data_IF_404819811109
#
_entry.id   IF_404819811109
#
_cell.length_a   1.000
_cell.length_b   1.000
_cell.length_c   1.000
_cell.angle_alpha   90.00
_cell.angle_beta   90.00
_cell.angle_gamma   90.00
#
_symmetry.space_group_name_H-M   'P 1'
#
loop_
_entity.id
_entity.type
_entity.pdbx_description
1 polymer ?
#
# COMPACT_ATOMS: atom_id res chain seq x y z
N UNK A 1 5.59 5.37 -1.61
CA UNK A 1 5.90 6.58 -1.61
C UNK A 1 6.89 7.29 -1.82
N UNK A 2 7.29 8.16 -2.79
CA UNK A 2 8.55 8.81 -3.20
C UNK A 2 8.98 9.79 -1.81
N UNK A 3 10.10 9.56 -1.78
CA UNK A 3 10.46 10.27 -0.17
C UNK A 3 11.82 11.54 -0.84
N UNK A 4 12.58 10.79 -1.62
CA UNK A 4 13.27 12.36 -2.40
C UNK A 4 14.02 11.46 -3.45
N UNK A 5 15.24 12.35 -3.73
CA UNK A 5 16.27 12.18 -4.92
C UNK A 5 17.70 11.68 -4.15
N UNK A 6 18.42 11.48 -5.00
CA UNK A 6 20.00 11.39 -4.82
C UNK A 6 20.41 11.67 -5.84
N UNK A 7 21.80 11.98 -6.08
CA UNK A 7 22.96 12.41 -7.51
C UNK A 7 23.93 12.07 -6.72
N UNK A 8 24.28 10.65 -7.49
CA UNK A 8 25.95 10.25 -7.16
C UNK A 8 26.86 10.68 -9.03
N UNK A 9 27.87 10.50 -8.38
CA UNK A 9 28.63 9.55 -9.50
C UNK A 9 29.32 8.96 -9.89
N UNK A 10 29.90 8.65 -11.21
CA UNK A 10 29.99 7.44 -11.95
C UNK A 10 30.38 6.09 -10.64
N UNK A 11 31.54 6.75 -10.00
CA UNK A 11 31.82 5.47 -8.97
C UNK A 11 30.52 5.28 -7.70
N UNK A 12 29.95 6.27 -7.72
CA UNK A 12 28.94 6.04 -6.60
C UNK A 12 29.09 6.61 -5.47
N UNK A 13 30.06 7.83 -5.21
CA UNK A 13 30.30 8.68 -4.25
C UNK A 13 28.71 9.68 -4.58
N UNK A 14 28.23 9.95 -3.08
CA UNK A 14 26.54 10.94 -3.19
C UNK A 14 27.49 12.22 -3.41
N UNK A 15 26.81 12.96 -4.14
CA UNK A 15 27.03 14.47 -4.45
C UNK A 15 25.67 15.49 -3.96
N UNK A 16 24.74 14.77 -3.79
CA UNK A 16 23.51 15.16 -3.34
C UNK A 16 22.70 14.23 -3.13
N UNK A 17 21.66 14.62 -1.67
CA UNK A 17 20.40 13.66 -1.31
C UNK A 17 19.75 14.72 -1.13
N UNK A 18 18.28 14.45 -0.27
CA UNK A 18 17.25 14.85 0.30
C UNK A 18 17.16 14.79 1.31
N UNK A 19 16.91 16.38 2.28
CA UNK A 19 17.24 15.69 4.03
C UNK A 19 16.00 14.59 4.07
N UNK A 20 14.71 14.48 3.81
CA UNK A 20 14.16 13.41 3.82
C UNK A 20 14.81 11.92 3.53
N UNK A 21 15.14 11.72 2.45
CA UNK A 21 16.17 10.38 2.44
C UNK A 21 17.26 10.24 3.70
N UNK A 22 17.87 11.34 3.68
CA UNK A 22 18.84 11.32 5.02
C UNK A 22 18.33 10.82 6.07
N UNK A 23 16.94 11.56 6.58
CA UNK A 23 16.29 11.36 7.78
C UNK A 23 15.72 10.54 7.92
N UNK A 24 14.96 9.03 6.70
CA UNK A 24 14.97 7.90 6.46
C UNK A 24 16.19 6.83 6.79
N UNK A 25 16.91 7.51 6.38
CA UNK A 25 18.53 6.26 6.29
C UNK A 25 18.89 6.91 7.79
N UNK A 26 18.27 7.48 8.83
CA UNK A 26 18.74 7.41 10.46
C UNK A 26 20.16 8.54 10.00
N UNK A 27 20.26 9.26 9.07
CA UNK A 27 22.00 10.18 8.47
C UNK A 27 21.58 11.62 8.16
N UNK A 28 22.33 12.73 8.52
CA UNK A 28 21.91 14.21 8.13
C UNK A 28 22.65 14.05 6.57
N UNK A 29 22.27 14.86 6.17
CA UNK A 29 22.66 15.06 4.57
C UNK A 29 24.12 15.17 4.68
N UNK A 30 24.76 15.99 5.43
CA UNK A 30 26.64 16.08 6.00
C UNK A 30 26.88 14.78 5.90
N UNK A 31 26.36 14.05 6.49
CA UNK A 31 26.92 12.45 6.95
C UNK A 31 27.17 11.59 5.54
N UNK A 32 26.20 11.97 4.67
CA UNK A 32 25.82 10.96 3.55
C UNK A 32 26.98 11.87 1.90
N UNK A 33 27.02 13.16 2.16
CA UNK A 33 28.04 13.63 1.13
C UNK A 33 29.26 13.34 1.32
N UNK A 34 29.71 12.82 -0.31
CA UNK A 34 31.10 12.30 -0.08
C UNK A 34 31.41 11.07 -0.33
N UNK A 35 30.37 10.18 0.44
CA UNK A 35 30.34 9.41 0.82
C UNK A 35 29.88 8.02 -0.24
N UNK A 36 30.76 6.99 -0.65
CA UNK A 36 30.05 6.31 -1.40
C UNK A 36 28.66 5.40 -0.75
N UNK A 37 27.76 5.11 -1.91
CA UNK A 37 26.63 4.81 -1.59
C UNK A 37 26.67 3.07 -0.97
N UNK A 38 27.42 2.39 -1.54
CA UNK A 38 28.12 1.09 -0.72
C UNK A 38 28.56 0.85 0.17
N UNK A 39 29.02 1.99 1.22
CA UNK A 39 29.60 1.57 2.26
C UNK A 39 28.43 1.67 3.44
N UNK A 40 27.17 2.28 3.04
CA UNK A 40 25.73 2.07 3.86
C UNK A 40 24.70 1.19 3.12
N UNK A 41 25.74 0.20 2.07
CA UNK A 41 24.28 -0.75 1.17
C UNK A 41 24.62 -1.99 2.26
N UNK A 42 23.88 -2.22 2.68
CA UNK A 42 23.82 -4.04 3.24
C UNK A 42 24.56 -4.70 2.36
N UNK A 43 25.59 -5.56 3.07
CA UNK A 43 26.45 -6.15 2.43
C UNK A 43 26.26 -7.43 1.62
N UNK A 44 25.30 -8.26 1.53
CA UNK A 44 24.64 -8.81 0.62
C UNK A 44 23.95 -8.09 -0.91
N UNK A 45 23.61 -7.75 -0.51
CA UNK A 45 22.98 -6.61 -1.59
C UNK A 45 23.99 -5.37 -2.47
N UNK A 46 24.99 -5.60 -1.90
CA UNK A 46 26.36 -4.79 -3.10
C UNK A 46 26.44 -5.41 -4.43
N UNK A 47 26.86 -6.89 -4.28
CA UNK A 47 27.24 -7.28 -5.67
C UNK A 47 26.51 -6.95 -6.67
N UNK A 48 24.85 -7.70 -6.05
CA UNK A 48 23.08 -6.84 -6.57
C UNK A 48 23.55 -6.29 -7.63
N UNK A 49 23.71 -4.99 -6.46
CA UNK A 49 23.90 -3.68 -7.29
C UNK A 49 24.36 -2.67 -8.01
N UNK A 50 26.16 -3.76 -7.73
CA UNK A 50 26.81 -3.08 -9.04
C UNK A 50 26.64 -3.66 -10.11
N UNK A 51 25.77 -5.40 -10.08
CA UNK A 51 25.37 -5.43 -11.41
C UNK A 51 24.24 -4.71 -12.24
N UNK A 52 23.34 -4.45 -11.39
CA UNK A 52 22.33 -3.46 -11.85
C UNK A 52 23.06 -2.25 -12.37
N UNK A 53 23.88 -1.50 -11.93
CA UNK A 53 23.94 -0.44 -12.36
C UNK A 53 25.65 -0.70 -13.42
N UNK A 54 26.00 -1.49 -13.06
CA UNK A 54 26.78 -1.89 -15.00
C UNK A 54 26.35 -2.35 -15.94
N UNK A 55 24.56 -2.67 -15.46
CA UNK A 55 23.78 -2.76 -16.82
C UNK A 55 22.95 -1.20 -17.59
N UNK A 56 23.49 -0.09 -16.86
CA UNK A 56 22.57 0.93 -17.32
C UNK A 56 23.26 1.56 -18.30
N UNK A 57 22.71 1.78 -19.49
CA UNK A 57 22.71 2.48 -20.32
C UNK A 57 23.04 3.82 -20.44
N UNK A 58 23.69 4.75 -20.86
CA UNK A 58 24.28 6.36 -20.26
C UNK A 58 22.63 6.85 -21.13
N UNK A 59 22.01 7.70 -20.64
CA UNK A 59 20.79 8.43 -21.24
C UNK A 59 19.81 7.07 -21.49
N UNK A 60 19.81 5.50 -20.87
CA UNK A 60 18.81 4.75 -21.10
C UNK A 60 18.03 4.83 -20.49
N UNK A 61 16.88 3.56 -20.45
CA UNK A 61 15.75 3.03 -19.34
C UNK A 61 16.52 3.44 -17.87
N UNK A 62 15.72 4.06 -16.97
CA UNK A 62 15.84 3.58 -15.79
C UNK A 62 15.68 1.96 -15.39
N UNK A 63 16.72 1.48 -14.58
CA UNK A 63 16.29 0.15 -13.43
C UNK A 63 15.68 0.49 -11.99
N UNK A 64 15.04 -0.60 -11.61
CA UNK A 64 14.14 -0.12 -10.27
C UNK A 64 15.05 -1.38 -9.57
N UNK A 65 15.66 -1.39 -8.14
CA UNK A 65 15.85 -1.81 -7.81
C UNK A 65 15.30 -1.35 -6.35
N UNK A 66 15.30 -2.67 -5.35
CA UNK A 66 15.07 -3.07 -4.14
C UNK A 66 16.39 -2.94 -3.22
N UNK A 67 16.64 -2.51 -2.74
CA UNK A 67 17.90 -2.39 -1.49
C UNK A 67 17.73 -2.20 -0.13
N UNK A 68 18.58 -2.94 0.77
CA UNK A 68 18.43 -2.65 1.67
C UNK A 68 20.14 -2.35 2.40
N UNK A 69 19.32 -0.89 3.21
CA UNK A 69 20.53 -0.01 3.53
C UNK A 69 20.79 0.10 4.88
N UNK A 70 22.07 0.14 5.99
CA UNK A 70 22.60 0.25 7.02
C UNK A 70 22.56 1.42 7.52
N UNK A 71 21.41 2.15 8.34
CA UNK A 71 21.32 3.17 8.90
C UNK A 71 22.18 3.64 9.75
N UNK A 72 22.17 4.70 10.25
CA UNK A 72 23.13 5.41 11.10
C UNK A 72 23.04 5.00 12.69
N UNK A 73 21.97 4.40 12.82
CA UNK A 73 21.97 3.78 14.34
C UNK A 73 22.57 2.31 13.95
N UNK A 74 22.41 1.47 12.74
CA UNK A 74 22.92 -0.04 12.42
C UNK A 74 21.44 -0.74 12.01
N UNK A 75 20.68 0.24 12.28
CA UNK A 75 19.24 -0.57 11.58
C UNK A 75 19.30 -0.73 10.18
N UNK A 76 18.46 -2.17 9.37
CA UNK A 76 18.56 -2.37 8.10
C UNK A 76 17.22 -1.71 7.58
N UNK A 77 17.19 -0.74 6.85
CA UNK A 77 16.26 -0.19 6.56
C UNK A 77 16.24 -0.42 4.55
N UNK A 78 14.84 -1.08 4.41
CA UNK A 78 14.42 -1.35 2.90
C UNK A 78 13.80 -0.09 1.74
N UNK A 79 14.78 0.46 1.07
CA UNK A 79 13.74 0.96 0.04
C UNK A 79 14.01 0.59 -1.48
N UNK A 80 13.37 1.16 -1.98
CA UNK A 80 12.83 1.04 -3.85
C UNK A 80 13.70 2.56 -4.51
N UNK A 81 14.26 1.92 -5.20
CA UNK A 81 15.16 3.07 -5.86
C UNK A 81 15.26 3.15 -7.30
N UNK A 82 14.48 4.14 -7.65
CA UNK A 82 14.81 3.70 -9.49
C UNK A 82 15.94 4.47 -9.55
N UNK A 83 16.74 4.13 -10.53
CA UNK A 83 18.38 4.87 -10.68
C UNK A 83 18.12 4.80 -12.36
N UNK A 84 19.01 6.16 -12.84
CA UNK A 84 19.49 6.35 -14.22
C UNK A 84 20.29 6.90 -14.04
N UNK A 85 21.06 6.31 -15.23
CA UNK A 85 22.62 6.95 -15.41
C UNK A 85 22.60 8.06 -16.78
N UNK A 86 22.88 8.91 -16.15
CA UNK A 86 23.37 10.66 -17.15
C UNK A 86 24.55 10.80 -17.59
N UNK A 87 25.02 10.64 -18.81
CA UNK A 87 26.24 11.21 -19.08
C UNK A 87 26.98 9.84 -19.29
N UNK A 88 28.44 9.72 -19.99
CA UNK A 88 29.46 8.87 -20.12
C UNK A 88 30.76 9.33 -19.31
N UNK A 89 30.99 7.50 -19.05
CA UNK A 89 32.56 7.64 -18.16
C UNK A 89 32.62 8.66 -17.12
N UNK A 90 33.82 9.31 -16.69
CA UNK A 90 33.93 9.94 -15.46
C UNK A 90 33.06 11.06 -14.88
N UNK A 91 32.86 11.24 -15.84
CA UNK A 91 31.45 12.54 -15.45
C UNK A 91 29.96 12.17 -15.70
N UNK A 92 30.26 10.62 -16.14
CA UNK A 92 28.92 10.27 -15.57
C UNK A 92 28.24 10.49 -14.11
N UNK A 93 26.47 10.80 -14.10
CA UNK A 93 25.95 11.22 -12.89
C UNK A 93 24.64 9.62 -12.43
N UNK A 94 24.90 8.93 -11.30
CA UNK A 94 23.46 8.41 -11.14
C UNK A 94 21.97 9.25 -10.55
N UNK A 95 21.01 9.20 -10.97
CA UNK A 95 19.89 9.80 -10.21
C UNK A 95 19.64 8.50 -9.76
N UNK A 96 19.03 8.94 -8.43
CA UNK A 96 17.95 7.87 -7.89
C UNK A 96 16.72 8.68 -7.04
N UNK A 97 15.42 8.18 -7.27
CA UNK A 97 14.43 8.60 -6.88
C UNK A 97 14.08 7.21 -5.71
N UNK A 98 14.21 7.73 -4.53
CA UNK A 98 14.08 6.93 -3.23
C UNK A 98 12.65 6.70 -3.05
N UNK A 99 11.90 5.59 -2.93
CA UNK A 99 10.55 5.30 -2.41
C UNK A 99 11.01 4.79 -1.46
N UNK A 100 9.74 4.61 -0.27
CA UNK A 100 9.56 3.72 1.08
C UNK A 100 8.89 2.51 -0.06
N UNK A 101 9.76 1.05 0.02
CA UNK A 101 9.80 -0.10 -0.18
C UNK A 101 8.95 -0.74 0.85
N UNK A 102 8.29 -1.62 0.39
CA UNK A 102 6.84 -2.21 1.11
C UNK A 102 7.69 -2.68 1.87
N UNK A 103 7.98 -3.02 3.25
CA UNK A 103 8.37 -4.04 4.12
C UNK A 103 7.71 -5.20 4.06
N UNK A 104 8.46 -6.20 4.79
CA UNK A 104 7.57 -7.58 5.33
C UNK A 104 6.66 -6.84 5.82
N UNK A 105 6.32 -6.27 6.76
CA UNK A 105 5.50 -5.29 7.62
C UNK A 105 4.68 -4.69 7.11
N UNK A 106 4.66 -4.46 5.76
CA UNK A 106 3.75 -3.61 4.63
C UNK A 106 3.40 -4.32 3.73
N UNK A 107 3.90 -5.76 3.48
CA UNK A 107 3.52 -7.02 2.74
C UNK A 107 2.12 -7.50 3.59
N UNK A 108 2.43 -7.48 5.04
CA UNK A 108 1.38 -8.05 6.27
C UNK A 108 0.70 -6.82 6.35
N UNK A 109 1.13 -5.71 6.91
CA UNK A 109 0.29 -4.24 7.28
C UNK A 109 0.40 -3.17 5.98
N UNK A 110 0.70 -3.12 5.06
CA UNK A 110 0.03 -2.28 3.74
C UNK A 110 0.69 -0.96 3.26
N UNK A 111 1.55 -1.46 2.39
CA UNK A 111 2.15 -0.47 1.76
C UNK A 111 2.00 0.04 0.79
N UNK A 112 0.60 0.38 0.83
CA UNK A 112 -0.57 0.69 -0.25
C UNK A 112 -2.10 0.97 0.16
N UNK A 113 -2.40 1.56 1.57
CA UNK A 113 -3.19 1.64 1.93
C UNK A 113 -4.79 1.10 1.23
N UNK A 114 -4.96 1.65 0.43
CA UNK A 114 -6.20 1.31 -0.36
C UNK A 114 -5.79 -0.05 -1.01
N UNK A 115 -5.28 -0.39 -1.63
CA UNK A 115 -5.13 -1.55 -2.34
C UNK A 115 -4.92 -3.02 -1.71
N UNK A 116 -4.28 -3.06 -0.40
CA UNK A 116 -4.48 -4.27 0.22
C UNK A 116 -5.56 -4.51 1.21
N UNK A 117 -6.16 -3.27 1.30
CA UNK A 117 -7.54 -3.46 2.34
C UNK A 117 -8.65 -3.89 1.64
N UNK A 118 -8.51 -3.24 0.40
CA UNK A 118 -9.44 -3.50 -0.74
C UNK A 118 -9.10 -5.03 -1.09
N UNK A 119 -8.01 -5.20 -1.42
CA UNK A 119 -7.83 -6.45 -1.91
C UNK A 119 -8.35 -7.79 -0.87
N UNK A 120 -7.72 -7.16 0.81
CA UNK A 120 -8.58 -8.21 1.35
C UNK A 120 -10.28 -8.32 1.91
N UNK A 121 -10.80 -7.01 1.31
CA UNK A 121 -12.02 -6.75 1.53
C UNK A 121 -13.02 -7.86 0.58
N UNK A 122 -12.27 -7.86 -0.35
CA UNK A 122 -12.66 -8.95 -1.73
C UNK A 122 -12.22 -9.84 -1.53
N UNK A 123 -11.43 -10.62 -0.87
CA UNK A 123 -11.00 -11.70 -0.06
C UNK A 123 -12.02 -12.18 0.76
N UNK A 124 -12.44 -10.98 1.52
CA UNK A 124 -13.37 -12.08 2.62
C UNK A 124 -14.67 -11.73 1.71
N UNK A 125 -15.26 -11.04 0.74
CA UNK A 125 -16.45 -11.26 -0.17
C UNK A 125 -16.33 -12.33 -0.89
N UNK A 126 -15.60 -12.83 -0.90
CA UNK A 126 -15.25 -14.51 -2.07
C UNK A 126 -15.37 -15.35 -0.71
N UNK A 127 -14.57 -15.53 0.09
CA UNK A 127 -14.70 -16.21 1.52
C UNK A 127 -16.18 -16.34 1.74
N UNK A 128 -17.16 -15.51 1.94
CA UNK A 128 -18.60 -15.22 2.63
C UNK A 128 -19.33 -15.51 1.39
N UNK A 129 -19.10 -15.78 0.21
CA UNK A 129 -19.80 -16.00 -1.03
C UNK A 129 -19.42 -17.35 -1.26
N UNK A 130 -18.46 -18.28 -1.28
CA UNK A 130 -18.15 -19.29 -1.23
C UNK A 130 -18.87 -20.35 0.06
N UNK A 131 -18.80 -19.61 1.16
CA UNK A 131 -19.04 -19.96 2.29
C UNK A 131 -21.11 -20.64 1.80
N UNK A 132 -21.62 -19.71 1.58
CA UNK A 132 -22.99 -19.29 1.44
C UNK A 132 -23.18 -20.34 0.08
N UNK A 133 -22.33 -20.54 -0.92
CA UNK A 133 -22.56 -21.79 -1.80
C UNK A 133 -22.31 -23.04 -1.17
N UNK A 134 -21.39 -23.13 -0.43
CA UNK A 134 -21.42 -24.79 0.43
C UNK A 134 -22.50 -25.55 0.94
N UNK A 135 -22.62 -23.70 2.26
CA UNK A 135 -23.45 -24.11 3.45
C UNK A 135 -24.82 -23.91 3.09
N UNK A 136 -24.66 -23.01 2.46
CA UNK A 136 -26.53 -22.23 2.44
C UNK A 136 -26.34 -20.60 2.87
N UNK A 137 -26.95 -19.96 2.71
CA UNK A 137 -27.09 -18.51 2.75
C UNK A 137 -27.75 -18.38 3.88
N UNK A 138 -28.70 -19.22 4.37
CA UNK A 138 -29.61 -19.54 5.75
C UNK A 138 -28.60 -18.95 7.14
N UNK A 139 -27.51 -19.74 7.19
CA UNK A 139 -26.98 -20.50 8.03
C UNK A 139 -25.88 -19.24 8.72
N UNK A 140 -25.37 -18.18 7.96
CA UNK A 140 -24.32 -16.74 8.56
C UNK A 140 -25.51 -15.55 8.16
N UNK A 141 -25.56 -14.72 9.35
CA UNK A 141 -26.37 -13.34 9.47
C UNK A 141 -25.97 -12.22 9.07
N UNK A 142 -24.28 -11.80 8.98
CA UNK A 142 -23.76 -10.80 8.96
C UNK A 142 -24.33 -9.63 8.21
N UNK A 143 -25.22 -9.58 7.74
CA UNK A 143 -25.78 -8.33 6.75
C UNK A 143 -25.06 -7.00 6.80
N UNK A 144 -24.82 -6.31 7.75
CA UNK A 144 -24.43 -5.15 8.82
C UNK A 144 -22.90 -5.46 8.25
N UNK A 145 -22.24 -5.80 8.24
CA UNK A 145 -20.17 -6.03 7.79
C UNK A 145 -20.54 -6.31 6.41
N UNK A 146 -21.26 -7.34 6.30
CA UNK A 146 -21.18 -7.76 4.23
C UNK A 146 -21.53 -6.64 3.70
N UNK A 147 -22.61 -5.51 3.93
CA UNK A 147 -23.04 -3.97 3.13
C UNK A 147 -22.04 -3.37 3.23
N UNK A 148 -21.27 -3.53 4.79
CA UNK A 148 -19.45 -2.52 4.74
C UNK A 148 -19.22 -2.79 4.02
N UNK A 149 -18.45 -3.54 3.62
CA UNK A 149 -17.48 -4.46 2.66
C UNK A 149 -17.31 -4.12 1.46
N UNK A 150 -19.16 -4.57 0.72
CA UNK A 150 -19.57 -4.12 -0.83
C UNK A 150 -19.41 -2.38 -0.80
N UNK A 151 -19.83 -1.97 -0.23
CA UNK A 151 -20.10 -0.57 -0.18
C UNK A 151 -18.21 -0.39 -0.48
N UNK A 152 -17.55 -0.46 0.47
CA UNK A 152 -15.86 0.26 0.83
C UNK A 152 -15.52 -0.38 -0.80
N UNK A 153 -16.26 -1.49 -0.94
CA UNK A 153 -15.21 -2.03 -2.59
C UNK A 153 -15.76 -1.53 -3.49
N UNK A 154 -16.64 -0.73 -3.49
CA UNK A 154 -17.63 -0.06 -4.83
C UNK A 154 -16.85 1.23 -4.73
N UNK A 155 -16.91 1.71 -4.01
CA UNK A 155 -16.13 3.05 -3.90
C UNK A 155 -14.46 3.07 -3.78
N UNK A 156 -13.87 2.10 -3.45
CA UNK A 156 -12.31 2.12 -4.26
C UNK A 156 -12.25 1.80 -5.69
N UNK A 157 -13.45 0.88 -6.00
CA UNK A 157 -13.60 1.11 -7.23
C UNK A 157 -13.52 2.08 -8.39
N UNK A 158 -14.39 3.27 -7.54
CA UNK A 158 -14.78 4.16 -7.96
C UNK A 158 -16.36 3.91 -8.73
N UNK A 159 -17.41 2.93 -8.30
CA UNK A 159 -18.58 2.38 -8.50
C UNK A 159 -19.09 2.87 -7.30
N UNK A 160 -20.64 3.06 -8.10
CA UNK A 160 -21.81 3.47 -7.80
C UNK A 160 -22.39 2.23 -6.37
N UNK A 161 -22.64 2.22 -5.37
CA UNK A 161 -23.34 0.94 -4.62
C UNK A 161 -24.60 1.41 -4.23
N UNK A 162 -25.49 1.05 -5.33
CA UNK A 162 -27.04 1.34 -5.42
C UNK A 162 -27.83 0.55 -4.44
N UNK A 163 -28.76 0.93 -3.54
CA UNK A 163 -29.46 -0.48 -2.60
C UNK A 163 -29.68 -1.50 -3.00
N UNK A 164 -30.05 -1.30 -4.56
CA UNK A 164 -30.66 -2.61 -5.25
C UNK A 164 -29.49 -3.91 -6.09
N UNK A 165 -28.47 -2.87 -5.84
CA UNK A 165 -27.00 -3.40 -6.36
C UNK A 165 -26.34 -4.40 -4.82
N UNK A 166 -26.90 -4.36 -3.72
CA UNK A 166 -26.18 -4.45 -2.48
C UNK A 166 -26.96 -5.36 -2.12
N UNK A 167 -28.52 -5.16 -2.41
CA UNK A 167 -29.98 -5.96 -2.17
C UNK A 167 -29.72 -7.08 -2.78
N UNK A 168 -29.48 -7.51 -4.49
CA UNK A 168 -28.98 -8.56 -4.82
C UNK A 168 -27.96 -9.10 -4.88
N UNK A 169 -26.85 -8.23 -4.31
CA UNK A 169 -25.44 -9.22 -3.89
C UNK A 169 -25.70 -9.70 -2.79
N UNK A 170 -26.26 -9.66 -1.78
CA UNK A 170 -26.80 -10.19 -0.38
C UNK A 170 -27.56 -11.66 -0.68
N UNK A 171 -28.30 -11.23 -1.72
CA UNK A 171 -29.86 -12.31 -2.06
C UNK A 171 -30.88 -11.41 -0.56
N UNK A 172 -30.79 -10.39 -0.47
CA UNK A 172 -31.65 -9.69 0.59
C UNK A 172 -33.14 -8.91 -0.27
N UNK A 173 -33.99 -9.06 0.64
CA UNK A 173 -34.99 -8.44 -0.22
C UNK A 173 -34.79 -6.54 -0.22
N UNK A 174 -34.72 -5.76 -0.69
CA UNK A 174 -34.96 -4.29 -0.52
C UNK A 174 -34.90 -3.94 1.29
N UNK A 175 -36.63 -4.52 1.68
CA UNK A 175 -36.91 -3.70 2.67
C UNK A 175 -35.86 -3.94 3.99
N UNK A 176 -35.57 -5.81 4.25
CA UNK A 176 -34.48 -6.57 5.33
C UNK A 176 -33.14 -5.14 4.80
N UNK A 177 -32.45 -4.83 3.68
CA UNK A 177 -31.56 -4.50 3.55
C UNK A 177 -31.26 -2.99 4.11
N UNK A 178 -32.90 -2.62 3.90
CA UNK A 178 -33.23 -0.76 4.74
C UNK A 178 -33.45 -1.10 5.95
N UNK A 179 -33.66 -2.00 6.37
CA UNK A 179 -33.22 -1.99 8.39
C UNK A 179 -32.09 -1.97 7.92
N UNK A 180 -31.37 -2.66 8.40
CA UNK A 180 -30.03 -2.73 8.23
C UNK A 180 -29.26 -1.60 7.77
N UNK A 181 -29.80 -0.53 6.92
CA UNK A 181 -29.33 0.49 6.43
C UNK A 181 -29.44 1.58 7.49
N UNK A 182 -30.29 1.39 8.07
CA UNK A 182 -30.62 2.35 9.18
C UNK A 182 -29.96 2.19 10.48
N UNK A 183 -29.78 0.78 10.59
CA UNK A 183 -28.40 0.76 12.13
C UNK A 183 -27.38 1.37 11.72
N UNK A 184 -26.47 1.20 10.36
CA UNK A 184 -25.48 1.85 10.07
C UNK A 184 -25.74 3.14 10.13
N UNK A 185 -26.52 3.37 9.65
CA UNK A 185 -26.83 5.37 9.80
C UNK A 185 -27.04 6.04 11.24
N UNK A 186 -27.78 4.54 12.09
CA UNK A 186 -27.70 5.43 13.43
C UNK A 186 -26.43 5.58 14.19
N UNK A 187 -25.37 4.68 13.54
CA UNK A 187 -23.50 4.29 13.98
C UNK A 187 -22.64 5.62 12.84
N UNK A 188 -23.26 6.11 12.56
CA UNK A 188 -22.69 6.86 11.61
C UNK A 188 -21.74 6.41 10.66
N UNK A 189 -21.84 4.98 10.35
CA UNK A 189 -21.08 4.43 9.10
C UNK A 189 -21.68 4.71 7.47
N UNK A 190 -22.83 4.62 7.59
CA UNK A 190 -23.08 5.14 6.42
C UNK A 190 -23.84 6.29 6.19
N UNK A 191 -24.08 7.20 5.04
CA UNK A 191 -24.79 8.22 4.82
C UNK A 191 -25.80 7.87 4.63
N UNK A 192 -26.89 9.38 4.95
CA UNK A 192 -28.16 9.05 4.47
C UNK A 192 -28.18 8.70 2.81
N UNK A 193 -28.61 7.69 1.97
CA UNK A 193 -28.56 7.62 0.90
C UNK A 193 -29.21 8.73 -0.17
N UNK A 194 -28.17 9.39 -0.66
CA UNK A 194 -29.31 10.22 -1.47
C UNK A 194 -30.62 9.79 -2.34
N UNK A 195 -31.11 10.84 -2.23
CA UNK A 195 -32.64 10.83 -2.58
C UNK A 195 -32.87 10.21 -4.35
N UNK A 196 -31.87 10.69 -5.07
CA UNK A 196 -31.99 10.48 -6.74
C UNK A 196 -31.23 9.66 -7.14
N UNK A 197 -29.89 8.97 -6.91
CA UNK A 197 -29.44 7.81 -7.05
C UNK A 197 -29.45 6.49 -6.09
N UNK A 198 -30.04 6.75 -4.83
CA UNK A 198 -29.85 5.54 -3.86
C UNK A 198 -28.94 5.05 -3.61
N UNK A 199 -27.96 5.92 -3.70
CA UNK A 199 -26.43 5.57 -3.44
C UNK A 199 -26.28 5.24 -2.20
N UNK A 200 -25.57 4.62 -1.48
CA UNK A 200 -24.99 3.76 0.09
C UNK A 200 -23.60 4.40 -0.81
N UNK A 201 -22.88 5.55 0.58
CA UNK A 201 -22.07 5.95 0.80
C UNK A 201 -21.65 5.69 2.14
N UNK A 202 -19.68 5.32 2.51
CA UNK A 202 -19.37 5.37 3.66
C UNK A 202 -19.27 6.73 4.65
N UNK A 203 -19.29 6.96 5.53
CA UNK A 203 -19.14 8.03 6.37
C UNK A 203 -17.68 7.99 6.73
N UNK A 204 -16.84 8.99 6.69
CA UNK A 204 -15.47 9.29 7.52
C UNK A 204 -15.64 7.88 8.27
N UNK A 205 -16.54 7.99 9.42
CA UNK A 205 -16.11 6.84 10.10
C UNK A 205 -16.19 5.48 10.44
N UNK A 206 -17.40 5.54 8.71
CA UNK A 206 -17.54 4.34 7.81
C UNK A 206 -16.26 3.60 7.74
N UNK A 207 -15.89 4.14 7.24
CA UNK A 207 -14.21 4.19 6.22
C UNK A 207 -13.49 3.72 7.19
N UNK A 208 -12.77 4.81 8.22
CA UNK A 208 -12.13 4.64 9.39
C UNK A 208 -11.83 2.84 9.86
N UNK A 209 -13.51 2.64 10.52
CA UNK A 209 -13.67 1.67 11.27
C UNK A 209 -13.62 0.71 10.00
N UNK A 210 -14.16 0.11 9.05
CA UNK A 210 -13.95 -0.74 7.84
C UNK A 210 -12.38 -0.89 7.63
N UNK A 211 -11.63 -0.39 7.38
CA UNK A 211 -10.45 -0.42 7.29
C UNK A 211 -9.37 -0.60 8.77
N UNK A 212 -10.09 -0.13 10.08
CA UNK A 212 -9.22 -0.58 10.98
C UNK A 212 -9.77 -2.42 11.35
N UNK A 213 -10.87 -2.57 11.34
CA UNK A 213 -11.05 -4.18 11.08
C UNK A 213 -10.33 -5.07 10.21
N UNK A 214 -10.07 -4.07 8.79
CA UNK A 214 -9.78 -4.90 7.50
C UNK A 214 -7.94 -5.10 7.98
N UNK A 215 -7.61 -4.38 8.69
CA UNK A 215 -5.86 -3.95 9.25
C UNK A 215 -5.72 -4.81 10.50
N UNK A 216 -6.95 -5.39 11.21
CA UNK A 216 -6.42 -6.15 12.18
C UNK A 216 -6.12 -7.63 11.87
N UNK A 217 -4.88 -7.84 12.31
CA UNK A 217 -4.17 -9.45 12.00
C UNK A 217 -4.75 -10.44 12.61
N UNK A 218 -5.04 -11.04 12.27
CA UNK A 218 -5.44 -12.23 12.83
C UNK A 218 -4.01 -13.01 13.40
N UNK A 219 -3.86 -12.41 15.13
CA UNK A 219 -3.13 -12.83 15.90
C UNK A 219 -3.84 -15.08 16.16
N UNK A 220 -3.64 -15.59 15.14
CA UNK A 220 -3.77 -16.86 15.55
C UNK A 220 -2.24 -17.28 15.56
N UNK A 221 -0.93 -17.03 16.69
CA UNK A 221 -0.22 -17.59 16.77
C UNK A 221 -0.75 -18.88 17.09
N UNK A 222 -0.61 -20.27 16.55
CA UNK A 222 -0.44 -21.76 16.95
C UNK A 222 0.11 -21.63 18.13
N UNK A 223 -0.21 -22.47 19.23
CA UNK A 223 0.22 -22.85 20.33
C UNK A 223 0.13 -24.09 20.25
#
# INVERSE_FOLDING_TARGET
>A
MIIGHSVSDGDGVILAIDEPVATVLQRTQKQLLGVSYLSITHPEDVMRNLTHIAALQPNGNSARIRKRYIGGEGDVITLEVQVSRLGNGQSGRLIGTLCTAPTLADHINGGGMPHHLWRRAKDLLDIIRARDAVLGSDLFADHAWTTLLIVYVAEAESRIACVDFVADQLRLSRSTLGRWIRVLQAKSLIEPPDRDLDALQLTKTGIDSVERLLSTHATMALS
#
